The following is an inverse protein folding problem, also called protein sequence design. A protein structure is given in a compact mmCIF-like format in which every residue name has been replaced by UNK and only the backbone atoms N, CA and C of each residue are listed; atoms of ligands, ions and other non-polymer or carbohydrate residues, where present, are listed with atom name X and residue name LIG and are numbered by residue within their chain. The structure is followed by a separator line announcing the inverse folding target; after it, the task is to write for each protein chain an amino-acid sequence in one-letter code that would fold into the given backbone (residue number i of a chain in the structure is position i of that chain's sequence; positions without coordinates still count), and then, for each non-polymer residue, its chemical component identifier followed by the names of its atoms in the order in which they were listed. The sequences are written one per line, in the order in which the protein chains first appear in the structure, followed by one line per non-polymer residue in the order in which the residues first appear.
data_IF_000639443577
#
_entry.id   IF_000639443577
#
_cell.length_a   1.000
_cell.length_b   1.000
_cell.length_c   1.000
_cell.angle_alpha   90.00
_cell.angle_beta   90.00
_cell.angle_gamma   90.00
#
_symmetry.space_group_name_H-M   'P 1'
#
loop_
_entity.id
_entity.type
_entity.pdbx_description
1 polymer ?
#
# COMPACT_ATOMS: atom_id res chain seq x y z
N UNK A 1 -18.33 -14.18 25.14
CA UNK A 1 -18.64 -14.66 23.86
C UNK A 1 -17.55 -14.62 22.75
N UNK A 2 -17.55 -15.55 21.74
CA UNK A 2 -15.96 -15.81 21.38
C UNK A 2 -15.78 -14.88 19.96
N UNK A 3 -14.92 -13.99 19.95
CA UNK A 3 -14.41 -12.68 19.21
C UNK A 3 -13.33 -13.53 17.97
N UNK A 4 -13.04 -12.13 17.13
CA UNK A 4 -11.89 -12.89 15.93
C UNK A 4 -10.77 -13.03 16.95
N UNK A 5 -9.94 -12.55 17.57
CA UNK A 5 -9.10 -12.22 18.42
C UNK A 5 -8.77 -13.70 19.05
N UNK A 6 -10.06 -14.11 20.00
CA UNK A 6 -9.64 -15.20 20.76
C UNK A 6 -9.96 -16.20 19.98
N UNK A 7 -10.14 -16.03 18.86
CA UNK A 7 -10.84 -17.30 17.68
C UNK A 7 -9.08 -18.06 17.35
N UNK A 8 -8.51 -16.93 16.63
CA UNK A 8 -7.42 -16.61 16.42
C UNK A 8 -6.03 -16.88 17.33
N UNK A 9 -6.49 -16.97 18.58
CA UNK A 9 -5.44 -16.69 19.63
C UNK A 9 -4.36 -17.96 19.09
N UNK A 10 -4.50 -18.99 19.16
CA UNK A 10 -4.00 -20.36 18.95
C UNK A 10 -2.57 -20.07 17.84
N UNK A 11 -2.38 -18.81 16.89
CA UNK A 11 -1.59 -18.79 15.94
C UNK A 11 -0.74 -17.03 16.27
N UNK A 12 -1.45 -16.73 17.64
CA UNK A 12 -0.35 -15.56 17.84
C UNK A 12 0.73 -15.60 18.24
N UNK A 13 1.25 -16.60 18.95
CA UNK A 13 2.52 -17.46 19.42
C UNK A 13 3.92 -17.22 18.29
N UNK A 14 2.85 -17.34 17.44
CA UNK A 14 3.87 -17.52 16.03
C UNK A 14 3.59 -16.22 14.97
N UNK A 15 3.40 -15.28 15.30
CA UNK A 15 3.48 -14.03 14.19
C UNK A 15 4.86 -14.01 13.90
N UNK A 16 5.18 -13.50 13.28
CA UNK A 16 6.41 -13.44 12.34
C UNK A 16 7.39 -14.21 11.97
N UNK A 17 7.04 -15.50 12.07
CA UNK A 17 7.60 -16.92 11.69
C UNK A 17 7.85 -16.49 10.50
N UNK A 18 6.77 -16.53 9.11
CA UNK A 18 6.63 -17.13 7.74
C UNK A 18 6.58 -15.68 6.96
N UNK A 19 7.23 -14.02 7.89
CA UNK A 19 7.13 -13.02 7.07
C UNK A 19 8.62 -13.18 6.11
N UNK A 20 8.07 -13.03 4.79
CA UNK A 20 9.32 -12.20 4.22
C UNK A 20 10.17 -10.78 4.22
N UNK A 21 9.53 -10.09 5.15
CA UNK A 21 10.27 -8.49 5.38
C UNK A 21 11.29 -8.52 5.54
N UNK A 22 12.00 -7.89 4.64
CA UNK A 22 13.98 -7.85 5.39
C UNK A 22 13.90 -5.95 5.07
N UNK A 23 14.02 -5.06 6.37
CA UNK A 23 14.81 -4.29 6.37
C UNK A 23 16.54 -3.87 6.79
N UNK A 24 16.64 -3.17 6.10
CA UNK A 24 17.88 -2.86 6.03
C UNK A 24 18.68 -1.66 6.58
N UNK A 25 19.02 -1.26 8.09
CA UNK A 25 19.30 0.45 8.13
C UNK A 25 20.42 1.01 7.09
N UNK A 26 20.22 1.74 6.46
CA UNK A 26 20.84 2.42 5.93
C UNK A 26 21.98 3.24 6.35
N UNK A 27 21.65 4.31 7.32
CA UNK A 27 22.32 4.86 7.85
C UNK A 27 22.08 5.57 9.56
N UNK A 28 22.91 6.51 10.09
CA UNK A 28 22.77 6.65 11.00
C UNK A 28 23.64 5.99 12.49
N UNK A 29 23.68 6.18 13.46
CA UNK A 29 22.71 7.16 14.04
C UNK A 29 23.28 8.65 14.27
N UNK A 30 22.08 9.30 13.59
CA UNK A 30 22.20 10.61 13.84
C UNK A 30 21.45 11.15 14.97
N UNK A 31 22.03 11.87 15.65
CA UNK A 31 21.63 12.62 17.17
C UNK A 31 19.99 13.48 16.56
N UNK A 32 19.07 13.78 17.34
CA UNK A 32 17.52 14.22 17.07
C UNK A 32 17.39 14.55 18.70
N UNK A 33 16.38 15.45 18.02
CA UNK A 33 15.56 16.29 19.03
C UNK A 33 14.51 15.77 18.75
N UNK A 34 13.46 14.78 19.35
CA UNK A 34 12.52 14.09 19.27
C UNK A 34 11.28 14.99 20.32
N UNK A 35 10.10 14.66 19.45
CA UNK A 35 8.64 15.47 20.51
C UNK A 35 8.96 17.01 20.83
N UNK A 36 8.81 17.28 19.52
CA UNK A 36 9.14 18.90 19.29
C UNK A 36 9.97 19.42 20.08
N UNK A 37 11.56 18.97 20.21
CA UNK A 37 12.46 19.44 20.57
C UNK A 37 12.32 19.26 22.41
N UNK A 38 12.24 18.17 22.56
CA UNK A 38 12.09 18.06 24.41
C UNK A 38 12.68 17.05 25.00
N UNK A 39 13.03 15.88 24.02
CA UNK A 39 13.69 14.63 24.74
C UNK A 39 14.83 14.49 23.51
N UNK A 40 16.02 14.08 23.71
CA UNK A 40 17.21 14.26 23.08
C UNK A 40 17.30 12.34 22.84
N UNK A 41 16.97 12.45 21.40
CA UNK A 41 17.25 10.58 20.88
C UNK A 41 18.36 10.46 19.42
N UNK A 42 18.22 9.16 19.12
CA UNK A 42 19.28 9.16 17.92
C UNK A 42 17.91 8.49 16.62
N UNK A 43 18.84 8.99 15.50
CA UNK A 43 17.51 8.80 14.08
C UNK A 43 18.26 7.58 13.57
N UNK A 44 17.78 7.04 12.35
CA UNK A 44 18.28 5.75 11.85
C UNK A 44 17.67 5.56 10.18
N UNK A 45 18.08 5.90 9.31
CA UNK A 45 17.19 5.37 7.78
C UNK A 45 17.46 3.77 7.53
N UNK A 46 15.83 3.68 7.26
CA UNK A 46 16.42 2.25 7.09
C UNK A 46 15.94 1.62 6.00
N UNK A 47 15.81 1.14 5.14
CA UNK A 47 14.73 0.29 3.81
C UNK A 47 14.27 -1.06 4.18
N UNK A 48 13.44 -0.96 3.26
CA UNK A 48 12.47 -2.58 2.89
C UNK A 48 12.26 -2.56 1.58
N UNK A 49 12.61 -3.35 0.58
CA UNK A 49 12.89 -2.82 -0.67
C UNK A 49 13.14 -1.76 -1.29
N UNK A 50 11.93 -1.13 -1.89
CA UNK A 50 12.23 0.60 -2.37
C UNK A 50 11.58 1.38 -1.13
N UNK A 51 10.93 1.15 -0.01
CA UNK A 51 10.78 1.98 0.82
C UNK A 51 11.60 2.44 1.88
N UNK A 52 11.31 3.63 1.97
CA UNK A 52 12.40 4.23 2.87
C UNK A 52 11.96 5.14 3.74
N UNK A 53 12.53 4.96 5.15
CA UNK A 53 11.38 5.55 6.42
C UNK A 53 12.47 5.62 7.68
N UNK A 54 12.20 6.55 8.50
CA UNK A 54 12.99 6.75 10.07
C UNK A 54 12.59 6.14 11.17
N UNK A 55 13.75 5.33 11.65
CA UNK A 55 13.69 4.62 12.94
C UNK A 55 14.10 5.75 14.41
N UNK A 56 13.93 5.83 14.94
CA UNK A 56 13.99 7.06 15.87
C UNK A 56 14.21 6.33 17.26
N UNK A 57 15.02 6.57 18.38
CA UNK A 57 14.87 6.09 20.15
C UNK A 57 15.37 6.91 20.55
N UNK A 58 14.64 7.48 21.64
CA UNK A 58 14.72 8.53 22.89
C UNK A 58 16.25 7.44 24.02
N UNK A 59 17.12 8.15 23.75
CA UNK A 59 18.74 8.39 24.77
C UNK A 59 17.97 7.75 25.84
N UNK A 60 17.33 8.44 26.65
CA UNK A 60 16.74 7.57 27.74
C UNK A 60 16.63 6.12 28.21
N UNK A 61 15.87 5.61 27.11
CA UNK A 61 15.28 4.27 26.75
C UNK A 61 16.59 3.16 26.48
N UNK A 62 17.75 3.26 26.23
CA UNK A 62 18.77 2.50 26.28
C UNK A 62 18.43 1.71 25.30
N UNK A 63 17.18 1.30 24.17
CA UNK A 63 17.05 0.61 23.43
C UNK A 63 18.15 0.45 22.04
N UNK A 64 17.62 -0.87 21.43
CA UNK A 64 18.69 -1.38 20.15
C UNK A 64 17.58 -0.95 18.79
N UNK A 65 18.16 -0.54 18.19
CA UNK A 65 17.64 -0.06 16.79
C UNK A 65 17.35 -1.53 16.02
N UNK A 66 18.67 -2.62 16.45
CA UNK A 66 18.46 -4.24 15.75
C UNK A 66 16.98 -4.89 16.24
N UNK A 67 16.92 -4.36 17.62
CA UNK A 67 15.64 -5.20 17.86
C UNK A 67 14.15 -4.68 17.42
N UNK A 68 14.44 -3.18 17.27
CA UNK A 68 13.44 -2.58 16.65
C UNK A 68 13.40 -3.14 15.21
N UNK A 69 13.85 -3.34 14.54
CA UNK A 69 13.91 -3.86 12.96
C UNK A 69 13.67 -5.16 13.12
N UNK A 70 13.86 -6.32 14.12
CA UNK A 70 13.44 -7.71 14.56
C UNK A 70 12.23 -7.34 14.63
N UNK A 71 11.37 -6.54 15.20
CA UNK A 71 10.02 -6.47 15.67
C UNK A 71 9.04 -6.01 14.60
N UNK A 72 10.10 -4.83 13.22
CA UNK A 72 9.22 -4.43 12.31
C UNK A 72 9.27 -5.33 11.34
N UNK A 73 10.54 -6.85 11.05
CA UNK A 73 10.38 -7.77 9.79
C UNK A 73 9.61 -8.57 9.97
N UNK A 74 8.58 -8.84 11.70
CA UNK A 74 7.38 -9.60 11.83
C UNK A 74 6.49 -9.12 11.07
N UNK A 75 6.10 -8.03 10.60
CA UNK A 75 5.39 -7.25 9.94
C UNK A 75 5.09 -7.98 9.00
N UNK A 76 3.47 -8.26 8.07
CA UNK A 76 3.79 -8.24 6.65
C UNK A 76 4.39 -7.14 6.02
N UNK A 77 4.96 -7.28 4.81
CA UNK A 77 5.63 -6.46 4.04
C UNK A 77 4.27 -5.19 3.58
N UNK A 78 2.97 -4.94 3.23
CA UNK A 78 1.88 -4.23 3.40
C UNK A 78 1.96 -3.36 4.60
N UNK A 79 2.62 -3.67 5.67
CA UNK A 79 2.25 -2.65 6.94
C UNK A 79 3.52 -2.05 7.10
N UNK A 80 4.16 -2.52 5.97
CA UNK A 80 5.89 -1.51 5.76
C UNK A 80 5.39 0.05 5.41
N UNK A 81 4.42 0.24 4.55
CA UNK A 81 3.66 1.17 4.36
C UNK A 81 3.43 2.42 5.43
N UNK A 82 2.57 1.66 6.39
CA UNK A 82 2.65 2.30 7.73
C UNK A 82 3.86 3.38 7.96
N UNK A 83 4.80 2.60 8.24
CA UNK A 83 6.25 3.36 8.58
C UNK A 83 6.82 4.60 7.58
N UNK A 84 6.69 4.36 6.59
CA UNK A 84 6.72 5.69 5.22
C UNK A 84 5.68 6.35 5.81
N UNK A 85 4.26 6.56 5.71
CA UNK A 85 3.48 7.96 5.99
C UNK A 85 3.79 8.50 7.11
N UNK A 86 4.00 7.74 8.05
CA UNK A 86 4.75 8.24 9.70
C UNK A 86 6.15 8.69 9.34
N UNK A 87 6.83 8.76 8.19
CA UNK A 87 8.07 9.13 8.36
C UNK A 87 7.97 10.37 7.14
N UNK A 88 7.24 10.23 6.08
CA UNK A 88 6.73 11.47 5.80
C UNK A 88 6.59 12.54 6.18
N UNK A 89 5.15 12.15 6.90
CA UNK A 89 4.01 13.26 7.73
C UNK A 89 5.04 13.68 9.01
N UNK A 90 5.81 12.63 9.71
CA UNK A 90 6.48 13.38 10.94
C UNK A 90 7.88 13.40 10.97
N UNK A 91 8.26 13.98 12.01
CA UNK A 91 10.08 14.14 12.05
C UNK A 91 10.30 12.93 12.52
N UNK A 92 9.77 12.41 13.53
CA UNK A 92 10.39 11.29 14.29
C UNK A 92 10.13 9.64 14.10
N UNK A 93 9.30 9.42 13.32
CA UNK A 93 8.93 8.41 12.03
C UNK A 93 8.55 6.95 12.94
N UNK A 94 8.77 5.81 12.85
CA UNK A 94 8.58 4.99 13.83
C UNK A 94 9.48 5.18 14.88
N UNK A 95 8.88 5.71 16.68
CA UNK A 95 10.24 6.11 17.63
C UNK A 95 9.34 4.96 18.52
N UNK A 96 10.91 5.24 19.67
CA UNK A 96 10.90 4.61 20.96
C UNK A 96 11.06 5.55 21.52
N UNK A 97 10.06 5.59 22.86
CA UNK A 97 10.05 6.89 23.74
C UNK A 97 10.15 6.22 25.16
N UNK A 98 10.77 6.50 26.28
CA UNK A 98 10.88 5.95 27.48
C UNK A 98 9.18 5.81 28.20
N UNK A 99 8.62 6.97 27.71
CA UNK A 99 6.96 6.99 28.41
C UNK A 99 6.22 7.69 27.79
N UNK A 100 5.19 6.66 27.23
CA UNK A 100 3.57 7.53 27.05
C UNK A 100 2.73 7.69 27.61
N UNK A 101 2.78 8.04 28.79
CA UNK A 101 1.55 8.64 29.73
C UNK A 101 0.82 7.19 30.05
N UNK A 102 2.14 5.90 30.47
CA UNK A 102 1.30 4.76 30.99
C UNK A 102 0.37 4.06 29.40
N UNK A 103 0.64 4.25 28.02
CA UNK A 103 0.20 3.46 27.32
C UNK A 103 1.42 2.96 26.67
N UNK A 104 1.36 1.79 25.89
CA UNK A 104 2.63 1.02 25.23
C UNK A 104 2.44 1.55 23.72
N UNK A 105 1.27 2.07 23.25
CA UNK A 105 2.31 2.93 21.99
C UNK A 105 1.26 3.65 21.55
N UNK A 106 1.21 4.62 20.28
CA UNK A 106 0.02 5.25 19.87
C UNK A 106 0.45 5.10 18.53
N UNK A 107 -0.84 5.04 17.58
CA UNK A 107 -0.50 4.81 16.07
C UNK A 107 -1.52 6.77 15.42
N UNK A 108 -0.95 6.39 14.78
CA UNK A 108 -1.58 8.07 13.91
C UNK A 108 -0.98 8.56 12.79
N UNK A 109 -1.58 9.74 11.96
CA UNK A 109 -0.88 10.41 10.83
C UNK A 109 0.31 10.96 11.21
N UNK A 110 1.19 10.44 11.07
CA UNK A 110 2.68 10.47 11.51
C UNK A 110 3.04 10.52 12.58
N UNK A 111 3.02 9.34 12.92
CA UNK A 111 3.79 9.08 14.20
C UNK A 111 3.00 7.46 14.58
N UNK A 112 4.44 6.59 14.64
CA UNK A 112 4.17 5.34 15.08
C UNK A 112 4.84 5.24 16.66
N UNK A 113 4.38 5.58 18.16
CA UNK A 113 5.34 5.47 18.67
C UNK A 113 4.92 4.36 19.83
N UNK A 114 6.08 4.13 19.98
CA UNK A 114 6.35 2.89 21.21
C UNK A 114 6.61 3.10 22.49
N UNK A 115 6.71 2.11 23.48
CA UNK A 115 7.82 1.95 24.80
C UNK A 115 8.67 0.69 24.25
N UNK A 116 9.62 0.61 25.23
CA UNK A 116 11.06 -0.14 24.78
C UNK A 116 10.54 -1.41 24.41
N UNK A 117 9.21 -1.84 24.99
CA UNK A 117 8.99 -3.46 25.52
C UNK A 117 7.67 -3.65 24.43
N UNK A 118 7.27 -2.96 23.69
CA UNK A 118 5.93 -2.84 22.59
C UNK A 118 6.52 -4.35 21.57
N UNK A 119 5.76 -5.26 21.15
CA UNK A 119 5.70 -6.26 20.70
C UNK A 119 5.50 -6.00 19.07
N UNK A 120 5.42 -7.06 18.25
CA UNK A 120 5.45 -6.55 16.59
C UNK A 120 3.52 -6.89 16.80
N UNK A 121 2.85 -7.40 17.63
CA UNK A 121 1.45 -7.38 17.52
C UNK A 121 1.04 -6.11 17.73
N UNK A 122 1.06 -5.19 18.90
CA UNK A 122 1.38 -3.81 18.91
C UNK A 122 1.52 -2.60 18.05
N UNK A 123 2.35 -3.15 17.11
CA UNK A 123 2.99 -2.88 16.07
C UNK A 123 1.71 -2.39 14.68
N UNK A 124 1.40 -3.60 15.00
CA UNK A 124 1.00 -4.30 13.51
C UNK A 124 -0.54 -3.18 13.91
N UNK A 125 -1.00 -3.24 15.51
CA UNK A 125 -2.40 -2.55 15.56
C UNK A 125 -1.96 -1.26 15.35
N UNK A 126 -1.11 -0.72 15.93
CA UNK A 126 -0.93 0.98 15.67
C UNK A 126 -0.86 1.33 14.28
N UNK A 127 -0.04 0.54 13.23
CA UNK A 127 0.06 0.41 12.00
C UNK A 127 -1.07 0.79 11.56
N UNK A 128 -2.54 -0.15 11.91
CA UNK A 128 -4.03 -0.21 11.47
C UNK A 128 -4.31 1.41 11.68
N UNK A 129 -4.15 2.09 12.89
CA UNK A 129 -4.56 3.43 12.78
C UNK A 129 -3.56 4.39 11.98
N UNK A 130 -2.53 4.15 11.59
CA UNK A 130 -1.94 5.09 10.76
C UNK A 130 -2.38 4.79 9.10
N UNK A 131 -2.96 3.79 8.78
CA UNK A 131 -3.21 3.31 7.33
C UNK A 131 -4.60 3.68 7.69
N UNK A 132 -5.48 3.88 8.27
CA UNK A 132 -6.68 4.06 8.49
C UNK A 132 -6.92 5.57 8.45
N UNK A 133 -6.15 5.93 9.34
CA UNK A 133 -6.24 7.74 8.87
C UNK A 133 -5.82 8.30 7.27
N UNK A 134 -4.72 7.42 7.12
CA UNK A 134 -4.48 7.62 5.57
C UNK A 134 -5.66 7.58 4.30
N UNK A 135 -6.47 6.41 4.51
CA UNK A 135 -7.04 5.84 4.24
C UNK A 135 -8.34 7.20 4.52
N UNK A 136 -8.74 7.57 5.45
CA UNK A 136 -9.66 8.57 6.13
C UNK A 136 -9.52 10.35 5.12
N UNK A 137 -7.83 10.44 5.01
CA UNK A 137 -7.68 10.97 3.93
C UNK A 137 -8.26 11.35 2.26
N UNK A 138 -8.13 10.26 2.16
CA UNK A 138 -8.46 9.47 0.61
C UNK A 138 -9.99 9.80 0.64
N UNK A 139 -11.01 8.96 1.66
CA UNK A 139 -12.45 8.94 1.86
C UNK A 139 -12.80 9.06 2.94
N UNK A 140 -13.32 10.25 3.65
CA UNK A 140 -13.82 10.71 4.48
C UNK A 140 -14.85 10.07 4.91
N UNK A 141 -15.78 9.40 4.13
CA UNK A 141 -16.56 7.96 5.13
C UNK A 141 -15.64 6.66 5.35
N UNK A 142 -15.07 6.44 5.19
CA UNK A 142 -14.14 5.50 5.23
C UNK A 142 -14.59 4.50 6.41
N UNK A 143 -14.69 5.28 7.95
CA UNK A 143 -15.31 5.01 8.87
C UNK A 143 -16.98 5.14 9.13
N UNK A 144 -17.68 5.27 8.28
CA UNK A 144 -18.53 5.13 8.13
C UNK A 144 -18.48 3.46 7.83
N UNK A 145 -18.48 3.48 7.03
CA UNK A 145 -18.26 2.42 5.91
C UNK A 145 -18.02 1.26 7.14
N UNK A 146 -16.74 1.61 7.84
CA UNK A 146 -16.28 0.29 8.67
C UNK A 146 -17.44 0.00 9.54
N UNK A 147 -17.83 1.18 10.11
CA UNK A 147 -19.19 0.60 11.06
C UNK A 147 -20.36 -0.09 10.54
N UNK A 148 -20.91 0.20 9.31
CA UNK A 148 -21.43 -0.21 8.34
C UNK A 148 -20.73 -1.85 8.11
N UNK A 149 -19.63 -2.11 8.31
CA UNK A 149 -18.94 -3.53 8.06
C UNK A 149 -18.99 -4.57 9.22
N UNK A 150 -18.94 -3.65 9.87
CA UNK A 150 -18.96 -4.17 11.57
C UNK A 150 -20.48 -4.88 12.09
N UNK A 151 -21.82 -4.03 11.88
CA UNK A 151 -22.79 -4.47 12.01
C UNK A 151 -23.37 -5.56 10.40
N UNK A 152 -22.64 -5.54 9.76
CA UNK A 152 -23.31 -6.52 8.76
C UNK A 152 -22.54 -7.95 9.28
N UNK A 153 -20.88 -7.81 9.61
CA UNK A 153 -20.28 -8.99 9.24
C UNK A 153 -21.04 -9.85 11.24
N UNK A 154 -21.87 -8.86 11.85
CA UNK A 154 -22.29 -9.16 12.84
C UNK A 154 -21.07 -10.14 13.71
N UNK A 155 -20.14 -10.00 13.88
CA UNK A 155 -19.28 -10.48 14.76
C UNK A 155 -18.04 -9.31 15.74
N UNK A 156 -17.40 -10.02 17.10
CA UNK A 156 -16.78 -9.15 17.63
C UNK A 156 -15.59 -9.19 17.15
N UNK A 157 -14.70 -8.10 16.72
CA UNK A 157 -12.96 -8.14 16.68
C UNK A 157 -12.29 -8.46 18.40
N UNK A 158 -12.79 -7.88 19.19
CA UNK A 158 -11.90 -7.81 20.50
C UNK A 158 -12.72 -7.46 21.38
N UNK A 159 -12.81 -7.50 22.56
CA UNK A 159 -13.35 -6.80 23.66
C UNK A 159 -12.84 -5.18 23.79
N UNK A 160 -11.45 -4.95 23.26
CA UNK A 160 -11.34 -3.90 23.02
C UNK A 160 -11.45 -2.84 22.27
N UNK A 161 -11.98 -3.75 20.95
CA UNK A 161 -12.36 -3.21 19.27
C UNK A 161 -13.29 -2.58 19.90
N UNK A 162 -14.47 -3.36 20.20
CA UNK A 162 -16.18 -3.35 20.63
C UNK A 162 -16.35 -1.48 21.19
N UNK A 163 -15.37 -0.79 21.90
CA UNK A 163 -15.54 0.45 22.58
C UNK A 163 -15.70 1.29 21.51
N UNK A 164 -15.03 1.70 20.41
CA UNK A 164 -15.37 2.26 19.39
C UNK A 164 -14.56 1.81 17.89
N UNK A 165 -15.28 2.20 16.46
CA UNK A 165 -14.87 1.77 15.57
C UNK A 165 -13.52 2.38 14.95
N UNK A 166 -12.42 2.56 15.29
CA UNK A 166 -11.50 2.91 15.28
C UNK A 166 -10.05 1.99 15.57
N UNK A 167 -10.71 1.75 16.97
CA UNK A 167 -10.13 0.35 17.85
C UNK A 167 -10.63 -1.09 17.14
N UNK A 168 -11.67 -1.10 16.70
CA UNK A 168 -12.36 -2.09 16.09
C UNK A 168 -11.32 -2.47 14.78
N UNK A 169 -11.09 -1.05 13.77
CA UNK A 169 -10.55 -1.69 12.95
C UNK A 169 -8.69 -2.04 13.07
N UNK A 170 -8.01 -1.21 14.08
CA UNK A 170 -6.57 -1.30 14.79
C UNK A 170 -6.96 -2.70 14.96
N UNK A 171 -7.62 -3.59 15.82
CA UNK A 171 -7.84 -4.79 16.19
C UNK A 171 -7.92 -5.69 15.28
N UNK A 172 -8.47 -5.14 14.00
CA UNK A 172 -9.17 -6.21 12.69
C UNK A 172 -7.16 -6.06 11.87
N UNK A 173 -6.65 -5.15 12.10
CA UNK A 173 -5.61 -5.40 11.41
C UNK A 173 -4.74 -5.91 11.89
N UNK A 174 -4.42 -5.87 13.54
CA UNK A 174 -3.85 -6.88 13.75
C UNK A 174 -4.34 -8.34 13.53
N UNK A 175 -5.23 -8.68 13.79
CA UNK A 175 -5.67 -10.31 13.31
C UNK A 175 -5.34 -10.57 11.98
N UNK A 176 -5.60 -9.57 10.82
CA UNK A 176 -5.33 -9.98 9.65
C UNK A 176 -3.89 -10.25 9.46
N UNK A 177 -2.98 -8.99 9.73
CA UNK A 177 -1.47 -9.56 9.79
C UNK A 177 -1.21 -10.69 10.78
N UNK A 178 -2.11 -11.02 11.52
CA UNK A 178 -1.35 -12.91 12.24
C UNK A 178 -2.03 -13.63 11.28
N UNK A 179 -3.26 -13.44 10.52
CA UNK A 179 -3.49 -14.81 9.47
C UNK A 179 -3.16 -14.64 8.50
N UNK A 180 -2.67 -13.40 8.09
CA UNK A 180 -2.10 -13.63 6.90
C UNK A 180 -0.42 -14.06 6.95
N UNK A 181 0.29 -13.83 8.05
CA UNK A 181 1.93 -14.36 8.11
C UNK A 181 1.03 -15.95 8.50
N UNK A 182 0.17 -16.51 9.21
CA UNK A 182 -0.03 -18.03 9.29
C UNK A 182 -0.52 -18.27 8.17
N UNK A 183 -0.82 -17.88 6.88
CA UNK A 183 -1.01 -18.54 5.78
C UNK A 183 -2.23 -18.37 5.11
N UNK A 184 -2.63 -18.63 3.84
CA UNK A 184 -4.05 -18.38 2.89
C UNK A 184 -4.93 -19.03 3.81
N UNK A 185 -4.67 -20.32 4.36
CA UNK A 185 -5.88 -21.40 4.80
C UNK A 185 -6.64 -20.03 6.05
N UNK A 186 -5.97 -19.58 6.90
CA UNK A 186 -6.35 -18.89 7.77
C UNK A 186 -6.71 -17.65 7.53
N UNK A 187 -6.34 -16.84 6.33
CA UNK A 187 -6.44 -15.88 5.90
C UNK A 187 -7.88 -16.11 4.97
N UNK A 188 -8.45 -17.00 4.48
CA UNK A 188 -9.60 -17.33 3.80
C UNK A 188 -10.97 -17.76 5.03
N UNK A 189 -10.37 -18.14 6.24
CA UNK A 189 -11.27 -18.46 7.68
C UNK A 189 -11.82 -17.08 7.97
N UNK A 190 -10.88 -16.41 8.08
CA UNK A 190 -11.00 -14.65 8.77
C UNK A 190 -12.25 -14.38 7.80
N UNK A 191 -11.56 -14.20 5.82
CA UNK A 191 -12.58 -13.77 5.30
C UNK A 191 -14.04 -13.88 5.10
N UNK A 192 -14.39 -16.09 5.44
CA UNK A 192 -15.34 -15.76 5.65
C UNK A 192 -15.94 -15.41 7.43
N UNK A 193 -14.86 -15.04 8.08
CA UNK A 193 -15.77 -15.16 9.72
C UNK A 193 -16.18 -13.46 9.56
N UNK A 194 -16.17 -12.52 8.64
CA UNK A 194 -15.73 -11.17 8.65
C UNK A 194 -15.68 -10.59 7.69
N UNK A 195 -16.35 -10.70 6.28
CA UNK A 195 -15.98 -10.69 5.01
C UNK A 195 -16.59 -9.27 4.46
N UNK A 196 -17.08 -8.34 5.51
CA UNK A 196 -17.11 -6.99 5.03
C UNK A 196 -15.68 -5.94 5.52
N UNK A 197 -15.68 -6.38 6.39
CA UNK A 197 -14.37 -5.78 6.85
C UNK A 197 -12.98 -6.32 6.18
N UNK A 198 -12.88 -7.26 5.91
CA UNK A 198 -12.09 -7.94 5.36
C UNK A 198 -11.68 -7.44 3.73
N UNK A 199 -12.87 -6.71 3.41
CA UNK A 199 -13.04 -6.18 1.96
C UNK A 199 -12.52 -4.74 1.70
N UNK A 200 -13.11 -4.16 2.80
CA UNK A 200 -12.66 -2.85 3.47
C UNK A 200 -11.10 -2.99 3.74
N UNK A 201 -10.74 -3.68 4.54
CA UNK A 201 -9.36 -3.68 5.22
C UNK A 201 -8.21 -3.74 3.96
N UNK A 202 -8.57 -4.74 2.96
CA UNK A 202 -7.89 -4.70 1.59
C UNK A 202 -7.63 -3.97 0.77
N UNK A 203 -9.02 -3.30 0.98
CA UNK A 203 -8.89 -1.53 0.44
C UNK A 203 -7.84 -0.58 0.83
N UNK A 204 -7.91 -0.84 2.52
CA UNK A 204 -7.32 0.33 3.09
C UNK A 204 -5.62 -0.39 3.13
N UNK A 205 -5.22 -1.54 3.23
CA UNK A 205 -3.98 -2.44 2.49
C UNK A 205 -3.66 -2.08 1.56
N UNK A 206 -4.53 -1.94 0.53
CA UNK A 206 -4.02 -1.26 -0.54
C UNK A 206 -3.80 0.32 -0.83
N UNK A 207 -2.56 1.34 -0.93
CA UNK A 207 -2.73 2.04 -0.86
C UNK A 207 -3.09 2.11 -2.42
N UNK A 208 -2.80 1.64 -3.33
CA UNK A 208 -3.44 1.69 -4.89
C UNK A 208 -4.69 1.08 -4.63
N UNK A 209 -5.32 1.46 -3.44
CA UNK A 209 -7.07 1.80 -4.19
C UNK A 209 -7.27 2.28 -5.48
N UNK A 210 -7.15 1.97 -6.49
CA UNK A 210 -7.47 1.97 -7.89
C UNK A 210 -8.06 3.58 -7.66
N UNK A 211 -8.60 4.09 -6.57
CA UNK A 211 -9.89 5.31 -6.14
C UNK A 211 -8.53 6.53 -5.79
N UNK A 212 -7.69 5.50 -5.56
CA UNK A 212 -6.41 6.87 -4.70
C UNK A 212 -5.68 7.29 -6.03
N UNK A 213 -5.48 6.22 -6.74
CA UNK A 213 -4.34 6.56 -7.69
C UNK A 213 -5.42 7.36 -9.14
N UNK A 214 -6.63 7.32 -8.70
CA UNK A 214 -7.58 8.18 -10.22
C UNK A 214 -7.67 9.35 -9.52
N UNK A 215 -7.89 9.48 -8.28
CA UNK A 215 -7.53 11.30 -7.02
C UNK A 215 -6.02 12.02 -7.89
N UNK A 216 -5.27 10.79 -7.91
CA UNK A 216 -3.96 11.32 -8.51
C UNK A 216 -3.51 11.85 -10.19
N UNK A 217 -3.98 11.23 -10.97
CA UNK A 217 -4.19 11.25 -12.31
C UNK A 217 -4.13 12.61 -12.26
N UNK A 218 -3.70 13.03 -13.70
CA UNK A 218 -3.78 14.24 -14.26
C UNK A 218 -5.27 14.21 -14.83
N UNK A 219 -5.91 15.43 -14.88
CA UNK A 219 -7.09 15.50 -15.25
C UNK A 219 -7.69 15.19 -16.94
N UNK A 220 -6.52 15.19 -17.69
CA UNK A 220 -6.37 14.64 -18.74
C UNK A 220 -6.60 13.29 -18.97
N UNK A 221 -6.64 12.28 -18.06
CA UNK A 221 -7.01 10.85 -18.31
C UNK A 221 -8.68 10.93 -17.65
N UNK A 222 -9.44 11.27 -18.36
CA UNK A 222 -10.68 10.55 -18.32
C UNK A 222 -11.84 10.09 -18.02
N UNK A 223 -10.98 8.63 -18.81
CA UNK A 223 -11.30 7.69 -18.60
C UNK A 223 -10.20 6.77 -17.80
N UNK A 224 -10.84 5.64 -16.86
CA UNK A 224 -9.79 4.85 -16.80
C UNK A 224 -10.95 3.26 -16.56
N UNK A 225 -10.51 2.17 -16.28
CA UNK A 225 -10.77 0.79 -15.62
C UNK A 225 -9.66 0.44 -14.71
N UNK A 226 -10.22 -0.50 -14.19
CA UNK A 226 -9.16 -0.93 -12.99
C UNK A 226 -9.45 -2.37 -13.53
N UNK A 227 -8.22 -3.41 -13.20
CA UNK A 227 -8.44 -4.62 -13.91
C UNK A 227 -7.33 -5.12 -13.19
N UNK A 228 -7.38 -6.62 -12.59
CA UNK A 228 -6.73 -7.06 -11.72
C UNK A 228 -5.74 -6.42 -10.70
N UNK A 229 -6.55 -5.24 -10.54
CA UNK A 229 -5.37 -4.08 -9.60
C UNK A 229 -5.04 -3.49 -10.67
N UNK A 230 -4.92 -3.61 -11.46
CA UNK A 230 -4.38 -2.63 -12.59
C UNK A 230 -5.02 -0.92 -13.00
N UNK A 231 -4.63 0.06 -12.96
CA UNK A 231 -5.24 1.57 -13.65
C UNK A 231 -5.15 1.13 -14.43
N UNK A 232 -5.89 1.07 -15.71
CA UNK A 232 -5.78 1.60 -17.31
C UNK A 232 -6.43 3.00 -17.33
N UNK A 233 -5.85 4.08 -17.90
CA UNK A 233 -6.70 5.19 -18.46
C UNK A 233 -6.16 5.82 -19.74
N UNK A 234 -6.83 6.93 -19.80
CA UNK A 234 -6.88 7.14 -21.24
C UNK A 234 -7.40 8.79 -21.00
N UNK A 235 -7.35 9.28 -22.32
CA UNK A 235 -8.26 10.42 -22.27
C UNK A 235 -9.93 10.45 -22.52
N UNK A 236 -10.32 10.97 -22.22
CA UNK A 236 -11.94 11.06 -23.16
C UNK A 236 -11.85 10.43 -24.83
N UNK A 237 -11.15 10.59 -25.50
CA UNK A 237 -11.46 10.31 -26.97
C UNK A 237 -11.15 8.28 -27.20
N UNK A 238 -10.43 8.04 -25.93
CA UNK A 238 -9.78 6.50 -26.06
C UNK A 238 -11.02 5.75 -26.09
N UNK A 239 -10.72 4.45 -26.63
CA UNK A 239 -12.12 3.47 -26.19
C UNK A 239 -11.92 2.91 -25.46
N UNK A 240 -13.25 2.87 -24.86
CA UNK A 240 -13.37 1.68 -23.30
C UNK A 240 -12.86 0.42 -23.32
N UNK A 241 -13.05 -0.47 -24.72
CA UNK A 241 -12.48 -1.79 -25.34
C UNK A 241 -10.78 -1.67 -25.72
N UNK A 242 -10.28 -0.37 -25.65
CA UNK A 242 -8.84 -0.47 -25.53
C UNK A 242 -8.03 -0.49 -24.58
N UNK A 243 -9.01 0.12 -23.02
CA UNK A 243 -8.91 -0.13 -21.87
C UNK A 243 -8.51 -1.68 -21.61
N UNK A 244 -10.05 -2.09 -21.74
CA UNK A 244 -9.85 -3.32 -21.23
C UNK A 244 -9.48 -4.66 -22.00
N UNK A 245 -9.14 -4.36 -23.44
CA UNK A 245 -7.52 -5.16 -24.16
C UNK A 245 -6.10 -5.06 -23.67
N UNK A 246 -5.90 -3.63 -22.84
CA UNK A 246 -4.52 -3.60 -22.04
C UNK A 246 -4.80 -4.03 -20.47
N UNK A 247 -6.04 -4.16 -19.79
CA UNK A 247 -6.42 -4.76 -18.62
C UNK A 247 -5.60 -6.20 -18.84
N UNK A 248 -6.33 -6.59 -19.86
CA UNK A 248 -6.88 -8.32 -19.90
C UNK A 248 -5.26 -8.70 -20.16
N UNK A 249 -4.73 -8.34 -21.25
CA UNK A 249 -3.26 -8.73 -21.95
C UNK A 249 -2.08 -8.07 -20.36
N UNK A 250 -2.05 -7.20 -19.56
CA UNK A 250 -1.45 -7.07 -18.81
C UNK A 250 -1.81 -8.58 -17.48
N UNK A 251 -2.40 -8.70 -17.14
CA UNK A 251 -3.60 -9.38 -16.31
C UNK A 251 -2.99 -11.06 -17.00
N UNK A 252 -3.08 -11.44 -18.31
CA UNK A 252 -2.48 -13.00 -19.20
C UNK A 252 -0.95 -13.00 -18.96
N UNK A 253 -0.14 -11.71 -19.08
CA UNK A 253 1.24 -11.40 -18.84
C UNK A 253 1.50 -12.00 -17.68
N UNK A 254 0.98 -11.41 -16.83
CA UNK A 254 1.44 -11.85 -15.29
C UNK A 254 0.89 -12.40 -14.52
N UNK A 255 -0.50 -13.41 -15.41
CA UNK A 255 -1.44 -14.32 -14.36
C UNK A 255 -0.74 -15.30 -13.56
N UNK A 256 0.78 -15.76 -13.86
CA UNK A 256 1.44 -16.74 -12.99
C UNK A 256 2.55 -16.18 -12.22
N UNK A 257 2.40 -14.61 -11.60
CA UNK A 257 3.23 -13.92 -11.38
C UNK A 257 2.69 -13.01 -10.67
N UNK A 258 1.73 -13.08 -9.82
CA UNK A 258 0.65 -12.20 -8.88
C UNK A 258 1.78 -11.27 -8.02
N UNK A 259 2.94 -10.87 -7.90
CA UNK A 259 3.96 -10.75 -6.87
C UNK A 259 4.49 -9.80 -7.73
N UNK A 260 5.09 -9.71 -9.31
CA UNK A 260 4.98 -8.99 -10.08
C UNK A 260 4.16 -7.88 -10.28
N UNK A 261 2.73 -8.53 -10.40
CA UNK A 261 1.45 -7.15 -10.63
C UNK A 261 1.87 -6.66 -8.89
N UNK A 262 1.61 -6.98 -7.82
CA UNK A 262 1.49 -6.27 -6.53
C UNK A 262 3.02 -5.52 -6.77
N UNK A 263 3.79 -5.56 -6.74
CA UNK A 263 5.32 -4.95 -6.82
C UNK A 263 5.27 -3.83 -8.12
N UNK A 264 4.62 -3.83 -9.22
CA UNK A 264 4.36 -2.68 -10.18
C UNK A 264 2.96 -1.86 -9.51
N UNK A 265 2.43 -2.03 -8.60
CA UNK A 265 1.51 -1.66 -7.77
C UNK A 265 2.07 -0.80 -6.66
N UNK A 266 2.73 -1.39 -6.17
CA UNK A 266 3.10 -0.83 -4.40
C UNK A 266 4.03 -0.49 -4.52
N UNK A 267 5.56 -0.41 -5.19
CA UNK A 267 6.81 -0.08 -5.10
C UNK A 267 6.76 0.95 -6.08
N UNK A 268 6.01 1.30 -7.69
CA UNK A 268 6.20 1.68 -8.87
C UNK A 268 5.24 2.42 -8.61
N UNK A 269 4.32 2.57 -8.25
CA UNK A 269 2.64 3.58 -8.89
C UNK A 269 2.58 3.38 -10.09
N UNK A 270 2.96 2.34 -10.78
CA UNK A 270 2.43 2.01 -12.01
C UNK A 270 0.67 2.14 -12.76
N UNK A 271 0.88 2.93 -13.76
CA UNK A 271 -0.54 2.61 -14.78
C UNK A 271 -0.60 2.72 -15.88
N UNK A 272 -0.92 1.98 -16.50
CA UNK A 272 -0.87 2.27 -18.07
C UNK A 272 -1.77 3.08 -18.56
N UNK A 273 -1.57 3.92 -19.40
CA UNK A 273 -1.65 5.03 -20.43
C UNK A 273 -2.25 4.59 -21.71
N UNK A 274 -2.72 4.56 -22.31
CA UNK A 274 -3.52 4.42 -23.62
C UNK A 274 -3.86 5.78 -24.06
N UNK A 275 -3.40 6.06 -25.73
CA UNK A 275 -3.37 6.96 -26.33
C UNK A 275 -4.52 6.54 -27.21
N UNK A 276 -5.62 7.63 -27.91
CA UNK A 276 -6.44 7.36 -28.64
C UNK A 276 -5.64 7.69 -30.06
N UNK A 277 -6.11 6.88 -30.89
CA UNK A 277 -5.78 6.94 -32.47
C UNK A 277 -5.20 8.05 -32.77
N UNK A 278 -5.40 9.24 -32.57
CA UNK A 278 -5.60 10.77 -32.83
C UNK A 278 -4.87 11.74 -32.11
N UNK A 279 -3.82 11.04 -30.99
CA UNK A 279 -3.12 11.39 -29.82
C UNK A 279 -1.80 10.96 -30.33
N UNK A 280 -0.70 11.86 -29.50
CA UNK A 280 0.71 11.61 -30.03
C UNK A 280 1.23 11.24 -28.45
N UNK A 281 2.44 10.73 -28.50
CA UNK A 281 3.03 10.41 -27.16
C UNK A 281 3.22 11.30 -26.31
N UNK A 282 3.73 12.81 -26.66
CA UNK A 282 3.61 14.23 -26.06
C UNK A 282 2.66 14.77 -25.99
N UNK A 283 1.47 14.28 -26.00
CA UNK A 283 -0.06 14.64 -25.88
C UNK A 283 -0.13 14.19 -23.87
N UNK A 284 0.44 13.08 -23.78
CA UNK A 284 0.02 12.13 -22.17
C UNK A 284 0.73 13.32 -21.41
N UNK A 285 0.56 13.58 -20.16
CA UNK A 285 0.73 14.21 -19.15
C UNK A 285 2.53 13.90 -18.23
N UNK A 286 2.27 12.91 -18.45
CA UNK A 286 4.09 12.54 -18.39
C UNK A 286 4.85 12.17 -18.88
N UNK A 287 4.74 12.52 -20.55
CA UNK A 287 5.74 12.27 -21.82
C UNK A 287 5.96 13.77 -21.75
N UNK A 288 5.15 14.81 -20.83
CA UNK A 288 5.11 16.59 -21.57
C UNK A 288 6.84 16.70 -21.31
N UNK A 289 7.46 17.56 -22.56
CA UNK A 289 8.79 17.82 -22.10
C UNK A 289 9.32 16.98 -23.14
N UNK A 290 9.21 15.60 -23.32
CA UNK A 290 9.65 14.97 -24.45
C UNK A 290 9.77 15.45 -26.08
N UNK A 291 11.14 14.74 -26.51
CA UNK A 291 11.12 15.40 -28.00
C UNK A 291 10.56 15.34 -29.09
N UNK A 292 9.49 16.19 -29.91
CA UNK A 292 8.49 15.48 -30.73
C UNK A 292 9.12 14.80 -31.68
N UNK A 293 10.30 14.21 -31.93
CA UNK A 293 10.85 13.05 -32.04
C UNK A 293 10.15 11.75 -32.06
N UNK A 294 10.03 11.86 -30.31
CA UNK A 294 9.48 10.87 -29.94
C UNK A 294 7.72 10.40 -30.25
N UNK A 295 7.32 11.27 -30.50
CA UNK A 295 6.01 11.93 -30.60
C UNK A 295 5.51 11.32 -32.22
N UNK A 296 6.16 11.37 -33.31
CA UNK A 296 6.30 10.59 -34.33
C UNK A 296 6.52 9.36 -34.43
N UNK A 297 7.74 8.90 -33.38
CA UNK A 297 8.14 7.27 -33.89
C UNK A 297 7.86 6.60 -32.76
N UNK A 298 6.93 6.98 -31.98
CA UNK A 298 6.95 5.70 -30.82
C UNK A 298 5.12 5.77 -30.52
N UNK A 299 4.04 4.64 -31.00
CA UNK A 299 3.02 4.54 -30.89
C UNK A 299 2.54 3.48 -29.32
N UNK A 300 3.93 3.53 -28.24
CA UNK A 300 4.46 2.68 -27.08
C UNK A 300 5.34 3.16 -26.17
N UNK A 301 5.45 3.36 -24.93
CA UNK A 301 6.64 3.30 -24.42
C UNK A 301 7.05 2.51 -22.79
N UNK A 302 7.43 1.58 -22.88
CA UNK A 302 8.04 0.91 -21.56
C UNK A 302 8.85 1.89 -20.83
N UNK A 303 7.80 2.48 -20.52
CA UNK A 303 8.24 3.81 -19.10
C UNK A 303 7.35 3.86 -18.08
N UNK A 304 6.76 5.09 -17.00
CA UNK A 304 6.03 5.23 -15.85
C UNK A 304 5.03 6.42 -16.30
N UNK A 305 4.05 6.20 -16.72
CA UNK A 305 3.32 4.61 -17.42
C UNK A 305 3.99 3.98 -18.73
N UNK A 306 3.86 3.35 -18.46
CA UNK A 306 4.00 2.69 -19.46
C UNK A 306 2.83 3.13 -20.24
N UNK A 307 3.05 3.24 -21.70
CA UNK A 307 2.12 3.89 -22.67
C UNK A 307 2.00 3.07 -24.09
N UNK A 308 0.74 3.29 -24.58
CA UNK A 308 0.44 2.34 -25.98
C UNK A 308 -0.95 2.86 -26.87
N UNK A 309 -0.86 3.15 -28.03
CA UNK A 309 -1.71 3.77 -28.53
C UNK A 309 -2.79 2.46 -28.96
N UNK A 310 -4.20 2.82 -28.84
CA UNK A 310 -5.33 2.13 -29.08
C UNK A 310 -5.57 1.57 -30.12
N UNK A 311 -5.16 1.75 -31.33
CA UNK A 311 -4.99 1.62 -32.79
C UNK A 311 -4.32 -0.06 -32.90
N UNK A 312 -2.93 -0.27 -32.06
CA UNK A 312 -2.79 -1.39 -31.62
C UNK A 312 -3.28 -2.45 -31.19
N UNK A 313 -3.55 -1.88 -29.83
CA UNK A 313 -4.46 -3.14 -28.72
C UNK A 313 -5.71 -3.47 -29.99
N UNK A 314 -6.18 -2.63 -31.00
CA UNK A 314 -7.94 -3.35 -31.27
C UNK A 314 -7.70 -3.68 -32.72
N UNK A 315 -6.49 -4.09 -33.02
CA UNK A 315 -5.96 -4.27 -34.53
C UNK A 315 -6.85 -3.07 -35.95
N UNK A 316 -6.68 -1.91 -35.14
CA UNK A 316 -7.24 -0.45 -36.25
C UNK A 316 -6.76 -0.78 -37.68
N UNK A 317 -7.15 -0.70 -38.69
CA UNK A 317 -6.56 0.04 -39.93
C UNK A 317 -6.27 1.00 -39.56
N UNK A 318 -4.78 1.29 -39.67
CA UNK A 318 -3.26 2.68 -39.51
C UNK A 318 -2.68 2.16 -38.75
N UNK A 319 -2.86 0.97 -37.67
CA UNK A 319 -1.70 0.80 -36.85
C UNK A 319 -0.29 0.39 -37.56
N UNK A 320 0.74 0.65 -36.96
CA UNK A 320 2.02 1.39 -38.27
C UNK A 320 2.75 -0.30 -37.53
N UNK A 321 2.51 -1.05 -36.58
CA UNK A 321 2.91 -1.94 -35.83
C UNK A 321 2.35 -3.41 -36.35
N UNK A 322 1.75 -3.92 -37.18
CA UNK A 322 0.93 -5.07 -38.09
C UNK A 322 1.50 -6.15 -37.62
N UNK A 323 1.15 -7.46 -36.86
CA UNK A 323 1.23 -8.63 -36.76
C UNK A 323 2.57 -8.27 -35.10
N UNK A 324 2.67 -7.28 -34.95
CA UNK A 324 3.55 -6.73 -33.27
C UNK A 324 2.12 -6.29 -32.14
N UNK A 325 2.35 -6.37 -30.96
CA UNK A 325 1.62 -5.99 -30.17
C UNK A 325 2.62 -4.98 -29.33
N UNK A 326 2.78 -3.86 -29.40
CA UNK A 326 3.33 -2.65 -28.70
C UNK A 326 3.08 -3.04 -27.08
N UNK A 327 1.72 -3.05 -26.94
CA UNK A 327 1.38 -3.16 -25.26
C UNK A 327 1.98 -4.37 -24.42
N UNK A 328 2.40 -5.29 -25.19
CA UNK A 328 2.88 -6.54 -24.94
C UNK A 328 4.26 -6.21 -24.77
N UNK A 329 5.00 -5.58 -25.67
CA UNK A 329 6.17 -5.40 -25.94
C UNK A 329 6.85 -4.48 -24.48
N UNK A 330 6.06 -2.91 -24.65
CA UNK A 330 6.65 -2.42 -24.09
C UNK A 330 5.94 -2.49 -22.45
N UNK A 331 4.67 -3.28 -21.77
CA UNK A 331 5.03 -3.85 -20.78
C UNK A 331 5.80 -4.60 -20.10
N UNK A 332 6.55 -5.65 -21.29
CA UNK A 332 7.51 -6.17 -20.54
C UNK A 332 8.85 -5.98 -20.08
N UNK A 333 9.46 -4.08 -20.34
CA UNK A 333 10.14 -3.03 -19.86
C UNK A 333 10.11 -2.95 -18.54
#
# INVERSE_FOLDING_TARGET
NENLKTHFKPIYDKFGQHSATKIKVESGPEPVQMRNGRVAGKQWLATSGDYRFKLTIEDATGADVKKLVERLEKLPSSYISACVEVSDEGEDGVAIYADLGGARAHGGKGYINLVPHADALVIAHEAGHTLEQVATQNDPKVLDKWEDAIKADNISVSNYGDKVRHEDLAEFAQVYAVCLDAGPKHLEELKKMSPKRFELWEKILNPYNPLSLRKTLDPFYKQHIIDGGLVVAGSEKVSLYALGEAGYLANKMLANRPDIMQDLFDKRKMFVAVMAYCELQTDLPDCRGMSLWWAYRARGLGSRPVSCGEENLLDLKGDPYKGENIFIHEFAH
#
